data_IF_717769478152
#
_entry.id   IF_717769478152
#
_cell.length_a   1.000
_cell.length_b   1.000
_cell.length_c   1.000
_cell.angle_alpha   90.00
_cell.angle_beta   90.00
_cell.angle_gamma   90.00
#
_symmetry.space_group_name_H-M   'P 1'
#
loop_
_entity.id
_entity.type
_entity.pdbx_description
1 polymer ?
#
# COMPACT_ATOMS: atom_id res chain seq x y z
N UNK A 1 -19.17 16.93 -5.65
CA UNK A 1 -18.66 16.65 -6.57
C UNK A 1 -18.60 17.99 -8.27
N UNK A 2 -18.38 17.04 -9.57
CA UNK A 2 -18.09 18.34 -10.13
C UNK A 2 -20.14 18.82 -10.62
N UNK A 3 -20.50 18.46 -10.53
CA UNK A 3 -22.27 18.71 -10.52
C UNK A 3 -22.70 19.90 -9.30
N UNK A 4 -21.87 19.85 -8.76
CA UNK A 4 -22.16 20.88 -7.22
C UNK A 4 -23.10 19.64 -6.09
N UNK A 5 -23.23 18.32 -6.52
CA UNK A 5 -23.55 18.21 -5.39
C UNK A 5 -22.55 17.79 -4.33
N UNK A 6 -23.18 16.97 -2.87
CA UNK A 6 -22.27 16.82 -1.74
C UNK A 6 -21.89 15.25 -1.63
N UNK A 7 -21.26 15.19 -1.69
CA UNK A 7 -20.27 13.84 -1.78
C UNK A 7 -20.47 13.40 0.25
N UNK A 8 -20.59 11.90 0.04
CA UNK A 8 -20.25 11.28 1.82
C UNK A 8 -19.73 10.18 1.47
N UNK A 9 -19.23 9.63 2.74
CA UNK A 9 -18.16 8.38 2.57
C UNK A 9 -16.83 8.58 2.45
N UNK A 10 -16.14 7.82 1.61
CA UNK A 10 -14.50 8.34 1.10
C UNK A 10 -14.41 8.20 0.00
N UNK A 11 -13.40 9.36 -0.31
CA UNK A 11 -13.78 10.38 -1.55
C UNK A 11 -12.39 10.12 -1.69
N UNK A 12 -11.52 10.19 -3.01
CA UNK A 12 -10.38 9.90 -3.68
C UNK A 12 -9.94 11.30 -4.24
N UNK A 13 -9.30 12.49 -3.69
CA UNK A 13 -8.90 13.89 -4.20
C UNK A 13 -7.87 13.78 -4.30
N UNK A 14 -7.26 14.37 -5.30
CA UNK A 14 -6.15 14.28 -6.16
C UNK A 14 -4.77 13.35 -5.14
N UNK A 15 -4.99 12.28 -5.79
CA UNK A 15 -4.09 10.83 -4.90
C UNK A 15 -4.11 10.64 -3.34
N UNK A 16 -5.44 11.53 -2.83
CA UNK A 16 -5.52 11.65 -1.17
C UNK A 16 -6.53 11.14 -1.12
N UNK A 17 -6.78 10.31 0.19
CA UNK A 17 -8.20 9.86 0.28
C UNK A 17 -8.59 10.53 1.53
N UNK A 18 -9.97 11.12 1.58
CA UNK A 18 -10.84 11.81 2.50
C UNK A 18 -11.95 10.77 2.73
N UNK A 19 -12.80 11.19 4.19
CA UNK A 19 -14.07 10.83 4.39
C UNK A 19 -14.82 11.71 4.84
N UNK A 20 -15.77 11.71 4.31
CA UNK A 20 -17.08 12.92 4.57
C UNK A 20 -18.22 12.15 5.34
N UNK A 21 -18.58 12.72 6.37
CA UNK A 21 -19.79 12.48 6.97
C UNK A 21 -20.85 12.43 5.93
N UNK A 22 -22.37 12.10 6.36
CA UNK A 22 -23.31 12.11 6.06
C UNK A 22 -24.35 13.19 5.48
N UNK A 23 -23.47 14.29 6.06
CA UNK A 23 -24.09 15.87 5.60
C UNK A 23 -23.13 16.37 4.76
N UNK A 24 -22.11 15.80 4.26
CA UNK A 24 -20.48 15.85 3.73
C UNK A 24 -19.84 16.99 4.07
N UNK A 25 -19.47 17.01 5.65
CA UNK A 25 -18.81 17.81 5.87
C UNK A 25 -17.71 16.90 6.19
N UNK A 26 -16.74 17.26 5.51
CA UNK A 26 -15.05 16.76 5.93
C UNK A 26 -14.81 15.97 7.08
N UNK A 27 -14.14 14.86 7.40
CA UNK A 27 -13.69 14.69 8.59
C UNK A 27 -12.16 15.12 8.92
N UNK A 28 -11.49 15.22 9.67
CA UNK A 28 -9.90 15.49 9.97
C UNK A 28 -9.91 15.55 11.51
N UNK A 29 -8.51 15.22 11.76
CA UNK A 29 -7.56 15.09 12.91
C UNK A 29 -7.97 14.01 14.24
N UNK A 30 -7.94 12.79 13.81
CA UNK A 30 -7.90 11.69 14.35
C UNK A 30 -8.61 10.59 14.16
N UNK A 31 -8.69 9.64 15.07
CA UNK A 31 -10.19 8.49 14.66
C UNK A 31 -11.09 8.31 14.43
N UNK A 32 -11.15 8.13 13.43
CA UNK A 32 -12.97 7.23 12.77
C UNK A 32 -12.87 6.15 12.60
N UNK A 33 -14.35 5.52 12.76
CA UNK A 33 -14.84 4.39 12.50
C UNK A 33 -15.80 4.82 11.46
N UNK A 34 -15.77 3.24 10.24
CA UNK A 34 -16.22 3.25 9.32
C UNK A 34 -16.99 2.03 9.13
N UNK A 35 -17.85 1.83 8.42
CA UNK A 35 -18.26 0.18 8.28
C UNK A 35 -17.31 -1.00 7.53
N UNK A 36 -15.40 -0.21 7.52
CA UNK A 36 -15.01 -1.24 7.03
C UNK A 36 -13.74 -1.42 8.11
N UNK A 37 -13.69 -0.51 9.05
CA UNK A 37 -12.83 -0.28 9.94
C UNK A 37 -12.63 1.00 10.73
N UNK A 38 -11.62 0.72 11.75
CA UNK A 38 -10.87 2.41 11.59
C UNK A 38 -10.00 2.87 10.67
N UNK A 39 -10.10 4.41 10.67
CA UNK A 39 -8.96 5.17 10.15
C UNK A 39 -8.57 6.24 10.88
N UNK A 40 -7.38 6.63 10.51
CA UNK A 40 -6.90 7.93 11.61
C UNK A 40 -6.61 8.97 10.32
N UNK A 41 -7.67 10.19 10.53
CA UNK A 41 -7.05 11.34 9.58
C UNK A 41 -6.32 12.06 9.96
N UNK A 42 -5.54 12.74 9.18
CA UNK A 42 -4.59 13.88 9.69
C UNK A 42 -5.38 15.37 9.36
N UNK A 43 -4.81 16.46 9.95
CA UNK A 43 -5.30 17.89 10.20
C UNK A 43 -5.72 18.16 8.87
N UNK A 44 -5.21 18.01 7.82
CA UNK A 44 -5.54 17.84 6.78
C UNK A 44 -6.81 17.25 6.09
N UNK A 45 -7.26 16.08 6.99
CA UNK A 45 -8.06 15.65 6.51
C UNK A 45 -7.85 14.38 5.74
N UNK A 46 -6.65 14.28 5.12
CA UNK A 46 -5.90 12.90 4.36
C UNK A 46 -6.14 11.53 5.45
N UNK A 47 -6.59 10.64 4.96
CA UNK A 47 -6.48 9.13 5.75
C UNK A 47 -4.57 8.78 5.62
N UNK A 48 -4.47 8.54 7.00
CA UNK A 48 -2.95 7.71 7.22
C UNK A 48 -2.84 7.02 6.58
N UNK A 49 -1.70 6.30 5.71
CA UNK A 49 -1.72 4.74 5.06
C UNK A 49 0.11 4.47 5.28
N UNK A 50 0.33 3.01 5.42
CA UNK A 50 0.98 2.76 5.69
C UNK A 50 1.92 2.19 7.33
N UNK A 51 2.96 2.64 7.84
CA UNK A 51 3.22 2.79 9.25
C UNK A 51 3.30 3.66 9.64
N UNK A 52 2.53 3.42 10.47
CA UNK A 52 2.53 5.14 11.38
C UNK A 52 2.50 4.89 12.88
N UNK A 53 3.32 6.12 13.52
CA UNK A 53 3.15 6.46 15.12
C UNK A 53 2.26 7.09 15.47
N UNK A 54 1.10 6.93 16.28
CA UNK A 54 0.02 7.55 16.89
C UNK A 54 0.00 7.42 18.61
N UNK A 55 0.31 8.57 18.92
CA UNK A 55 0.65 8.81 20.70
C UNK A 55 1.81 7.58 21.37
N UNK A 56 2.25 7.42 20.45
CA UNK A 56 3.45 6.47 20.85
C UNK A 56 3.47 5.02 20.62
N UNK A 57 2.40 4.27 20.41
CA UNK A 57 1.93 3.72 19.69
C UNK A 57 2.05 3.34 17.93
N UNK A 58 2.41 1.85 17.54
CA UNK A 58 2.69 1.45 16.41
C UNK A 58 1.70 1.27 15.46
N UNK A 59 0.96 1.14 14.40
CA UNK A 59 0.05 1.03 14.16
C UNK A 59 0.47 1.19 12.50
N UNK A 60 -0.15 -0.18 11.42
CA UNK A 60 -0.44 -0.17 9.78
C UNK A 60 -1.73 0.03 9.18
N UNK A 61 -1.68 1.16 8.31
CA UNK A 61 -2.32 1.15 7.21
C UNK A 61 -2.97 0.84 6.22
N UNK A 62 -3.83 0.15 5.75
CA UNK A 62 -3.74 -0.52 4.59
C UNK A 62 -4.05 0.84 3.29
N UNK A 63 -3.94 0.79 2.52
CA UNK A 63 -3.92 1.38 1.15
C UNK A 63 -5.50 1.89 0.77
N UNK A 64 -6.44 1.40 1.60
CA UNK A 64 -8.21 2.33 1.61
C UNK A 64 -7.43 2.87 3.22
N UNK A 65 -6.42 3.22 4.16
CA UNK A 65 -6.25 3.93 4.99
C UNK A 65 -7.02 3.28 6.40
N UNK A 66 -7.25 1.79 5.71
CA UNK A 66 -7.94 1.23 7.09
C UNK A 66 -6.99 0.48 8.24
N UNK A 67 -6.83 0.81 9.67
CA UNK A 67 -6.10 0.44 10.01
C UNK A 67 -6.01 -1.13 10.59
N UNK A 68 -4.88 -2.01 10.07
CA UNK A 68 -4.71 -3.44 10.52
C UNK A 68 -5.09 -4.07 11.43
N UNK A 69 -5.62 -5.32 12.26
CA UNK A 69 -6.27 -5.92 13.01
C UNK A 69 -5.81 -6.98 13.11
N UNK A 70 -5.67 -8.18 14.43
CA UNK A 70 -4.93 -9.50 13.93
C UNK A 70 -4.06 -9.57 13.50
N UNK A 71 -3.85 -10.98 12.56
CA UNK A 71 -2.26 -11.07 12.62
C UNK A 71 -2.03 -10.91 10.65
N UNK A 72 -1.07 -9.93 10.31
CA UNK A 72 -0.87 -9.49 9.43
C UNK A 72 0.53 -10.09 8.67
N UNK A 73 1.17 -10.74 7.61
CA UNK A 73 2.35 -10.49 7.30
C UNK A 73 2.59 -9.28 6.22
N UNK A 74 3.62 -8.56 6.56
CA UNK A 74 3.95 -7.73 6.05
C UNK A 74 5.71 -7.64 5.73
N UNK A 75 5.84 -8.01 4.31
CA UNK A 75 6.96 -8.72 3.71
C UNK A 75 7.61 -9.79 4.16
N UNK A 76 8.41 -10.03 5.22
CA UNK A 76 9.19 -10.67 5.74
C UNK A 76 8.89 -10.78 7.71
N UNK A 77 8.06 -10.05 7.76
CA UNK A 77 7.57 -9.47 9.20
C UNK A 77 6.00 -10.23 9.42
N UNK A 78 6.15 -10.76 10.60
CA UNK A 78 4.54 -11.13 10.72
C UNK A 78 4.16 -10.32 11.85
N UNK A 79 3.16 -9.51 11.79
CA UNK A 79 2.97 -8.58 12.29
C UNK A 79 1.71 -9.10 13.34
N UNK A 80 1.24 -8.43 14.51
CA UNK A 80 0.09 -8.85 15.38
C UNK A 80 -0.57 -7.51 15.60
N UNK A 81 -1.94 -7.56 15.63
CA UNK A 81 -2.06 -5.75 15.77
C UNK A 81 -3.57 -6.50 17.00
N UNK A 82 -3.94 -5.18 17.65
CA UNK A 82 -5.06 -5.56 18.52
C UNK A 82 -6.30 -5.22 17.98
N UNK A 83 -7.39 -5.60 18.54
CA UNK A 83 -8.90 -5.07 18.05
C UNK A 83 -9.04 -3.47 17.68
N UNK A 84 -8.06 -2.59 18.52
CA UNK A 84 -7.66 -1.44 18.17
C UNK A 84 -6.54 -0.71 17.19
N UNK A 85 -6.15 -1.68 16.64
CA UNK A 85 -4.77 -1.63 15.65
C UNK A 85 -3.59 -1.09 16.10
N UNK A 86 -3.55 -1.24 16.85
CA UNK A 86 -2.34 -0.91 18.48
C UNK A 86 -0.94 -2.26 17.61
N UNK A 87 0.11 -2.38 17.35
CA UNK A 87 1.01 -3.46 17.24
C UNK A 87 1.45 -4.01 18.60
N UNK A 88 0.96 -5.09 19.18
CA UNK A 88 1.01 -6.05 20.13
C UNK A 88 2.67 -6.53 20.04
N UNK A 89 2.90 -7.19 18.59
CA UNK A 89 4.12 -7.74 18.25
C UNK A 89 4.83 -7.62 17.41
N UNK A 90 5.95 -7.61 16.67
CA UNK A 90 6.54 -8.12 15.18
C UNK A 90 7.87 -8.50 15.16
N UNK A 91 7.30 -10.29 14.74
CA UNK A 91 8.22 -11.10 14.25
C UNK A 91 9.01 -11.60 13.07
N UNK A 92 10.07 -11.21 12.55
CA UNK A 92 10.69 -11.56 11.45
C UNK A 92 10.22 -13.04 11.26
N UNK A 93 9.86 -13.37 9.88
CA UNK A 93 10.07 -14.41 9.59
C UNK A 93 11.54 -15.08 9.57
N UNK A 94 11.91 -16.21 10.52
CA UNK A 94 13.42 -16.82 10.70
C UNK A 94 13.46 -17.42 9.12
N UNK A 95 14.61 -16.54 7.94
CA UNK A 95 15.42 -17.14 7.50
C UNK A 95 15.81 -18.55 7.82
N UNK A 96 15.60 -20.02 7.51
CA UNK A 96 16.68 -21.36 7.51
C UNK A 96 17.18 -21.00 6.79
N UNK A 97 19.13 -20.98 7.23
CA UNK A 97 19.55 -21.07 6.52
C UNK A 97 20.67 -22.48 6.18
N UNK A 98 19.89 -23.62 6.58
CA UNK A 98 20.09 -24.41 5.92
C UNK A 98 18.93 -25.23 4.59
N UNK A 99 18.34 -24.23 4.60
CA UNK A 99 17.50 -24.41 3.12
C UNK A 99 17.69 -23.24 1.95
N UNK A 100 17.94 -23.92 0.98
CA UNK A 100 18.36 -23.36 -0.15
C UNK A 100 16.86 -21.93 -0.99
N UNK A 101 17.58 -20.84 -0.57
CA UNK A 101 16.58 -19.69 -0.38
C UNK A 101 16.72 -19.21 -1.88
N UNK A 102 15.69 -18.21 -3.25
CA UNK A 102 16.02 -17.69 -3.98
C UNK A 102 15.07 -16.44 -3.92
N UNK A 103 15.42 -14.91 -4.45
CA UNK A 103 14.53 -13.90 -4.23
C UNK A 103 14.72 -13.80 -5.80
N UNK A 104 13.29 -13.88 -5.89
CA UNK A 104 12.65 -13.55 -7.33
C UNK A 104 12.19 -11.48 -7.34
N UNK A 105 12.74 -11.44 -8.65
CA UNK A 105 13.08 -10.08 -8.54
C UNK A 105 12.33 -9.62 -10.21
N UNK A 106 11.21 -8.79 -10.26
CA UNK A 106 10.97 -8.35 -12.02
C UNK A 106 10.72 -6.79 -11.98
N UNK A 107 11.83 -6.34 -12.66
CA UNK A 107 12.17 -5.11 -12.65
C UNK A 107 11.37 -4.32 -13.98
N UNK A 108 11.21 -2.84 -14.24
CA UNK A 108 10.34 -2.29 -15.76
C UNK A 108 9.18 -2.56 -15.95
N UNK A 109 8.49 -3.53 -15.23
CA UNK A 109 7.13 -3.27 -14.87
C UNK A 109 6.00 -2.39 -14.54
N UNK A 110 4.58 -2.26 -14.73
CA UNK A 110 4.29 -3.84 -15.07
C UNK A 110 4.32 -3.59 -16.70
N UNK A 111 3.63 -5.11 -17.38
CA UNK A 111 3.68 -5.04 -18.57
C UNK A 111 2.63 -5.87 -19.01
N UNK A 112 2.70 -6.18 -20.80
CA UNK A 112 1.40 -7.17 -20.82
C UNK A 112 1.19 -8.37 -20.24
N UNK A 113 2.86 -8.66 -20.32
CA UNK A 113 2.90 -10.07 -19.88
C UNK A 113 3.04 -10.60 -18.20
N UNK A 114 2.62 -9.66 -17.37
CA UNK A 114 2.94 -9.77 -15.85
C UNK A 114 1.57 -10.25 -15.30
N UNK A 115 0.37 -10.40 -15.88
CA UNK A 115 -0.49 -11.48 -15.68
C UNK A 115 -0.25 -12.48 -15.48
N UNK A 116 0.43 -13.15 -16.63
CA UNK A 116 0.94 -14.24 -16.61
C UNK A 116 1.98 -14.98 -15.88
N UNK A 117 3.19 -13.44 -15.06
CA UNK A 117 3.64 -13.91 -14.11
C UNK A 117 3.10 -14.41 -13.15
N UNK A 118 2.05 -13.46 -12.08
CA UNK A 118 1.53 -13.85 -11.60
C UNK A 118 0.74 -15.09 -11.25
N UNK A 119 -0.16 -15.45 -12.58
CA UNK A 119 -0.18 -16.68 -12.40
C UNK A 119 0.34 -17.81 -12.10
N UNK A 120 1.89 -17.68 -12.43
CA UNK A 120 2.45 -18.99 -12.52
C UNK A 120 3.23 -18.75 -10.82
N UNK A 121 3.81 -17.57 -10.26
CA UNK A 121 3.70 -17.36 -8.87
C UNK A 121 2.81 -18.12 -8.12
N UNK A 122 1.54 -17.72 -8.30
CA UNK A 122 0.21 -18.26 -7.74
C UNK A 122 0.31 -19.70 -7.62
N UNK A 123 0.46 -20.14 -8.73
CA UNK A 123 0.30 -21.70 -9.20
C UNK A 123 1.22 -22.72 -8.15
N UNK A 124 2.61 -21.76 -7.59
CA UNK A 124 3.70 -22.47 -7.32
C UNK A 124 3.43 -21.78 -5.48
N UNK A 125 2.23 -21.37 -5.03
CA UNK A 125 2.75 -20.75 -3.73
C UNK A 125 3.86 -19.52 -3.64
N UNK A 126 4.81 -19.01 -4.43
CA UNK A 126 5.65 -17.91 -4.56
C UNK A 126 5.36 -16.71 -4.55
N UNK A 127 6.32 -15.86 -4.24
CA UNK A 127 6.04 -14.48 -4.27
C UNK A 127 7.08 -13.73 -4.63
N UNK A 128 6.91 -12.42 -5.36
CA UNK A 128 8.36 -11.92 -5.72
C UNK A 128 8.57 -9.89 -5.54
N UNK A 129 9.12 -9.79 -5.29
CA UNK A 129 9.19 -8.10 -5.96
C UNK A 129 9.39 -7.53 -6.99
N UNK A 130 8.25 -6.87 -7.41
CA UNK A 130 8.02 -5.97 -8.75
C UNK A 130 8.58 -4.45 -8.71
N UNK A 131 9.45 -4.18 -9.06
CA UNK A 131 10.44 -2.68 -8.90
C UNK A 131 9.52 -2.14 -10.47
N UNK A 132 8.77 -1.26 -10.35
CA UNK A 132 7.46 -0.93 -11.14
C UNK A 132 8.44 0.66 -11.59
N UNK A 133 8.10 0.87 -13.06
CA UNK A 133 8.55 2.03 -14.13
C UNK A 133 7.16 2.88 -13.34
N UNK A 134 7.39 4.08 -13.01
CA UNK A 134 6.45 4.83 -12.57
C UNK A 134 5.59 5.07 -13.49
N UNK A 135 5.88 5.57 -15.22
CA UNK A 135 5.14 5.56 -16.39
C UNK A 135 3.63 4.93 -16.88
N UNK A 136 4.36 3.43 -16.19
CA UNK A 136 3.24 1.91 -16.64
C UNK A 136 2.63 1.91 -15.88
N UNK A 137 2.73 2.39 -14.42
CA UNK A 137 1.79 2.43 -13.29
C UNK A 137 0.24 2.83 -13.58
N UNK A 138 0.04 3.81 -14.13
CA UNK A 138 -1.25 4.41 -14.62
C UNK A 138 -1.77 3.11 -15.79
N UNK A 139 -1.20 2.42 -16.50
CA UNK A 139 -1.46 1.53 -17.65
C UNK A 139 -1.74 0.51 -17.13
N UNK A 140 -2.13 -0.32 -15.91
CA UNK A 140 -2.08 -1.46 -15.62
C UNK A 140 -2.62 -1.35 -13.91
N UNK A 141 -3.48 -0.99 -13.67
CA UNK A 141 -3.73 -0.63 -12.20
C UNK A 141 -4.33 -1.84 -11.97
N UNK A 142 -5.35 -2.47 -12.57
CA UNK A 142 -5.83 -3.91 -12.24
C UNK A 142 -4.17 -5.37 -11.41
N UNK A 143 -3.23 -5.07 -12.30
CA UNK A 143 -2.47 -6.02 -12.12
C UNK A 143 -1.44 -5.81 -11.03
N UNK A 144 -1.49 -4.24 -10.84
CA UNK A 144 -0.78 -3.94 -9.49
C UNK A 144 -1.39 -4.26 -8.20
N UNK A 145 -2.88 -4.07 -8.31
CA UNK A 145 -4.13 -4.77 -7.24
C UNK A 145 -3.44 -6.21 -7.30
N UNK A 146 -3.60 -6.87 -8.06
CA UNK A 146 -3.33 -7.95 -8.12
C UNK A 146 -1.75 -9.11 -7.78
N UNK A 147 -1.49 -8.20 -7.77
CA UNK A 147 0.01 -7.91 -6.91
C UNK A 147 0.62 -8.52 -5.74
N UNK A 148 -0.54 -7.01 -4.90
CA UNK A 148 -0.83 -6.68 -3.68
C UNK A 148 -1.67 -8.17 -3.05
N UNK A 149 -2.88 -8.21 -3.64
CA UNK A 149 -3.55 -8.94 -3.24
C UNK A 149 -3.10 -10.87 -2.94
N UNK A 150 -1.86 -11.03 -4.29
CA UNK A 150 -1.34 -12.48 -4.06
C UNK A 150 0.31 -12.48 -3.23
N UNK A 151 0.35 -11.24 -2.62
CA UNK A 151 1.20 -10.71 -1.53
C UNK A 151 2.98 -10.82 -2.08
N UNK A 152 2.63 -10.31 -3.43
CA UNK A 152 3.76 -9.71 -4.12
C UNK A 152 4.04 -8.18 -3.23
N UNK A 153 5.94 -8.02 -3.43
CA UNK A 153 6.23 -6.91 -3.11
C UNK A 153 5.92 -5.79 -3.80
N UNK A 154 5.76 -4.07 -3.73
CA UNK A 154 5.81 -3.64 -5.44
C UNK A 154 7.32 -2.95 -4.89
N UNK A 155 7.87 -2.44 -5.56
CA UNK A 155 9.36 -1.54 -5.65
C UNK A 155 9.33 -0.09 -6.53
N UNK A 156 10.15 0.64 -6.28
CA UNK A 156 10.06 1.53 -7.27
C UNK A 156 11.57 1.44 -8.09
N UNK A 157 11.01 1.81 -8.97
CA UNK A 157 12.19 1.56 -10.49
C UNK A 157 12.36 3.34 -11.45
N UNK A 158 12.30 4.30 -10.37
CA UNK A 158 12.39 5.46 -11.15
C UNK A 158 11.09 5.70 -11.89
N UNK A 159 11.06 6.71 -12.35
CA UNK A 159 9.47 7.05 -13.62
C UNK A 159 9.49 6.36 -14.78
N UNK A 160 10.54 6.55 -15.75
CA UNK A 160 10.71 6.49 -16.91
C UNK A 160 12.27 5.38 -17.14
N UNK A 161 13.03 5.15 -16.39
CA UNK A 161 14.59 4.48 -16.01
C UNK A 161 15.42 5.38 -16.70
N UNK A 162 15.37 6.81 -16.23
CA UNK A 162 16.77 7.26 -17.04
C UNK A 162 17.36 7.28 -16.07
N UNK A 163 18.73 7.38 -16.51
CA UNK A 163 19.86 7.55 -15.93
C UNK A 163 19.85 8.96 -14.88
N UNK A 164 19.85 8.68 -13.46
CA UNK A 164 19.89 9.98 -12.51
C UNK A 164 21.08 10.58 -12.70
N UNK A 165 22.20 9.78 -13.12
CA UNK A 165 23.36 11.31 -12.93
C UNK A 165 23.43 11.78 -14.38
N UNK A 166 22.23 11.84 -15.27
CA UNK A 166 22.08 12.45 -16.55
C UNK A 166 20.59 13.81 -16.15
N UNK A 167 20.55 13.90 -15.39
CA UNK A 167 19.23 14.56 -15.09
C UNK A 167 19.62 15.11 -13.66
N UNK A 168 18.91 16.51 -13.80
CA UNK A 168 19.31 17.23 -12.45
C UNK A 168 18.47 17.12 -11.66
N UNK A 169 18.80 17.80 -10.37
CA UNK A 169 18.16 17.25 -8.82
C UNK A 169 16.05 17.68 -8.91
N UNK A 170 15.76 18.35 -9.73
CA UNK A 170 14.73 18.98 -9.78
C UNK A 170 14.09 17.76 -10.81
N UNK A 171 14.20 17.13 -11.81
CA UNK A 171 13.87 16.01 -12.49
C UNK A 171 13.72 14.77 -11.50
N UNK A 172 14.50 14.52 -10.71
CA UNK A 172 14.57 13.52 -9.70
C UNK A 172 13.63 13.72 -8.54
N UNK A 173 13.01 14.44 -8.48
CA UNK A 173 12.09 14.41 -7.18
C UNK A 173 10.46 14.44 -7.74
#
# INVERSE_FOLDING_TARGET
DADGNKVTGWQTIENALYCFDKKGIMQKSGWITTDDGRAYLSDDGKALSGWQTIDGKEYYFDSKGIAATGELKLGLEKCKFSESGELLSKEKTEIDPGKPMVALTFDDGPGPRTSEILDQLKKYNAHATFFMLGKNVKSYPDVIKQMLKDGNELGNHSYDHQQLTKIDAEAIA
#
